data_IF_142021671468
#
_entry.id   IF_142021671468
#
_cell.length_a   1.000
_cell.length_b   1.000
_cell.length_c   1.000
_cell.angle_alpha   90.00
_cell.angle_beta   90.00
_cell.angle_gamma   90.00
#
_symmetry.space_group_name_H-M   'P 1'
#
loop_
_entity.id
_entity.type
_entity.pdbx_description
1 polymer ?
#
# COMPACT_ATOMS: atom_id res chain seq x y z
N UNK A 1 -52.01 -27.35 -24.37
CA UNK A 1 -50.55 -26.88 -25.20
C UNK A 1 -49.40 -27.23 -23.88
N UNK A 2 -48.54 -27.85 -24.41
CA UNK A 2 -47.30 -27.28 -24.34
C UNK A 2 -46.71 -27.39 -22.44
N UNK A 3 -46.33 -28.87 -22.37
CA UNK A 3 -44.45 -28.51 -22.46
C UNK A 3 -44.26 -28.23 -20.41
N UNK A 4 -44.07 -28.38 -18.85
CA UNK A 4 -42.80 -29.16 -18.70
C UNK A 4 -41.82 -28.60 -18.43
N UNK A 5 -41.44 -27.93 -17.16
CA UNK A 5 -39.92 -28.18 -16.89
C UNK A 5 -39.93 -27.87 -15.31
N UNK A 6 -39.55 -29.08 -14.48
CA UNK A 6 -39.31 -29.32 -13.08
C UNK A 6 -37.82 -29.53 -13.22
N UNK A 7 -37.16 -28.94 -12.05
CA UNK A 7 -35.88 -29.45 -11.00
C UNK A 7 -35.84 -28.57 -9.76
N UNK A 8 -36.37 -29.16 -8.65
CA UNK A 8 -35.80 -29.93 -7.78
C UNK A 8 -34.14 -30.04 -7.38
N UNK A 9 -34.92 -29.28 -5.93
CA UNK A 9 -33.65 -29.39 -4.97
C UNK A 9 -32.20 -29.26 -4.94
N UNK A 10 -31.58 -28.50 -4.01
CA UNK A 10 -30.27 -28.79 -3.69
C UNK A 10 -30.24 -27.54 -2.45
N UNK A 11 -30.61 -28.67 -0.70
CA UNK A 11 -30.55 -27.92 -0.17
C UNK A 11 -29.05 -28.62 0.52
N UNK A 12 -27.96 -27.45 0.32
CA UNK A 12 -26.51 -27.74 0.79
C UNK A 12 -27.15 -26.99 2.57
N UNK A 13 -27.18 -27.67 3.51
CA UNK A 13 -26.70 -27.84 5.09
C UNK A 13 -25.53 -28.26 4.81
N UNK A 14 -24.57 -26.84 4.96
CA UNK A 14 -23.34 -27.31 5.43
C UNK A 14 -23.49 -27.66 7.05
N UNK A 15 -23.47 -29.03 7.04
CA UNK A 15 -22.94 -30.03 8.50
C UNK A 15 -21.44 -30.24 8.39
N UNK A 16 -20.58 -28.72 8.59
CA UNK A 16 -19.33 -29.05 8.92
C UNK A 16 -18.92 -28.58 10.13
N UNK A 17 -18.13 -29.24 10.92
CA UNK A 17 -17.63 -29.43 12.04
C UNK A 17 -17.35 -28.19 12.37
N UNK A 18 -17.73 -27.33 13.21
CA UNK A 18 -17.39 -26.21 13.82
C UNK A 18 -16.29 -26.47 15.10
N UNK A 19 -15.34 -26.96 14.63
CA UNK A 19 -14.21 -26.66 15.46
C UNK A 19 -13.60 -25.40 15.81
N UNK A 20 -13.69 -25.35 17.04
CA UNK A 20 -13.20 -23.98 18.20
C UNK A 20 -11.88 -23.91 17.54
N UNK A 21 -11.52 -23.40 16.26
CA UNK A 21 -10.14 -23.07 15.89
C UNK A 21 -10.05 -21.62 15.75
N UNK A 22 -8.61 -21.26 16.00
CA UNK A 22 -8.16 -19.95 16.16
C UNK A 22 -8.72 -19.08 15.10
N UNK A 23 -8.91 -17.75 14.82
CA UNK A 23 -9.50 -17.20 13.83
C UNK A 23 -8.51 -17.18 12.56
N UNK A 24 -8.40 -18.01 11.67
CA UNK A 24 -7.74 -18.40 10.85
C UNK A 24 -8.22 -16.95 9.79
N UNK A 25 -7.33 -15.97 9.60
CA UNK A 25 -7.71 -15.11 8.52
C UNK A 25 -8.37 -15.44 7.49
N UNK A 26 -9.54 -15.46 7.28
CA UNK A 26 -9.77 -15.20 5.65
C UNK A 26 -9.26 -15.51 4.22
N UNK A 27 -8.86 -16.50 3.52
CA UNK A 27 -8.08 -16.54 2.67
C UNK A 27 -7.65 -14.97 1.78
N UNK A 28 -6.50 -14.98 1.44
CA UNK A 28 -5.97 -14.19 0.81
C UNK A 28 -6.80 -14.30 -0.50
N UNK A 29 -7.36 -13.69 -0.56
CA UNK A 29 -8.38 -13.21 -2.20
C UNK A 29 -7.32 -12.66 -3.27
N UNK A 30 -7.37 -13.67 -3.99
CA UNK A 30 -6.62 -13.23 -5.35
C UNK A 30 -6.90 -11.18 -6.13
N UNK A 31 -7.66 -10.91 -5.67
CA UNK A 31 -8.07 -9.78 -6.16
C UNK A 31 -7.61 -8.44 -5.01
N UNK A 32 -8.00 -8.84 -3.96
CA UNK A 32 -7.03 -7.54 -2.59
C UNK A 32 -5.61 -7.95 -2.97
N UNK A 33 -5.20 -8.68 -3.06
CA UNK A 33 -3.50 -9.63 -3.17
C UNK A 33 -3.17 -8.46 -4.70
N UNK A 34 -4.09 -8.67 -5.49
CA UNK A 34 -3.56 -7.25 -6.82
C UNK A 34 -3.94 -5.96 -6.64
N UNK A 35 -5.00 -5.77 -5.71
CA UNK A 35 -5.32 -4.68 -5.67
C UNK A 35 -4.05 -3.73 -4.70
N UNK A 36 -3.48 -4.36 -3.67
CA UNK A 36 -2.05 -4.12 -2.85
C UNK A 36 -1.17 -4.03 -3.66
N UNK A 37 -0.82 -4.87 -4.89
CA UNK A 37 0.31 -4.83 -5.64
C UNK A 37 0.01 -3.35 -6.52
N UNK A 38 -1.05 -3.24 -7.02
CA UNK A 38 -1.52 -2.08 -7.90
C UNK A 38 -1.26 -0.94 -6.90
N UNK A 39 -1.26 -0.67 -5.76
CA UNK A 39 -1.29 0.25 -4.78
C UNK A 39 0.31 0.53 -4.56
N UNK A 40 1.28 -0.36 -4.36
CA UNK A 40 2.55 -0.44 -3.99
C UNK A 40 3.30 0.18 -5.73
N UNK A 41 2.66 -0.46 -6.84
CA UNK A 41 3.42 -0.04 -7.65
C UNK A 41 2.65 1.30 -7.96
N UNK A 42 1.77 2.12 -7.95
CA UNK A 42 1.17 3.71 -7.89
C UNK A 42 2.14 4.34 -6.83
N UNK A 43 2.54 3.76 -5.52
CA UNK A 43 3.68 4.88 -5.01
C UNK A 43 4.59 4.85 -5.30
N UNK A 44 4.89 3.98 -5.70
CA UNK A 44 6.55 3.89 -6.93
C UNK A 44 6.52 5.07 -8.32
N UNK A 45 5.40 5.04 -8.83
CA UNK A 45 5.26 5.68 -9.54
C UNK A 45 4.93 7.81 -9.07
N UNK A 46 4.26 7.39 -8.19
CA UNK A 46 4.36 9.12 -7.71
C UNK A 46 6.01 9.33 -6.68
N UNK A 47 6.74 8.64 -6.46
CA UNK A 47 8.23 8.78 -6.10
C UNK A 47 8.67 9.40 -7.34
N UNK A 48 8.75 8.68 -8.68
CA UNK A 48 9.98 9.12 -9.61
C UNK A 48 9.62 10.88 -9.76
N UNK A 49 8.83 11.65 -10.07
CA UNK A 49 8.63 13.21 -9.72
C UNK A 49 9.28 13.94 -8.69
N UNK A 50 9.04 13.07 -7.40
CA UNK A 50 10.27 13.50 -6.58
C UNK A 50 11.32 13.62 -6.35
N UNK A 51 11.89 12.09 -6.97
CA UNK A 51 12.99 12.17 -7.03
C UNK A 51 13.76 12.65 -8.06
N UNK A 52 13.23 13.02 -9.39
CA UNK A 52 13.75 14.36 -10.63
C UNK A 52 13.75 15.90 -9.63
N UNK A 53 12.85 16.42 -9.25
CA UNK A 53 12.85 17.55 -8.54
C UNK A 53 13.58 17.78 -7.61
N UNK A 54 13.97 16.86 -6.54
CA UNK A 54 15.16 16.65 -5.88
C UNK A 54 16.58 16.54 -6.68
N UNK A 55 16.76 15.94 -7.65
CA UNK A 55 18.54 15.65 -8.33
C UNK A 55 18.37 16.83 -9.70
N UNK A 56 17.45 17.79 -9.84
CA UNK A 56 17.71 18.45 -10.76
C UNK A 56 19.02 19.02 -10.77
N UNK A 57 19.36 20.25 -11.53
CA UNK A 57 20.26 20.61 -11.16
C UNK A 57 20.82 21.85 -10.13
N UNK A 58 19.46 23.10 -10.20
CA UNK A 58 19.09 23.43 -8.84
C UNK A 58 17.94 22.52 -8.89
N UNK A 59 17.58 21.92 -7.10
CA UNK A 59 16.16 21.42 -6.43
C UNK A 59 14.96 22.58 -7.21
N UNK A 60 14.48 21.72 -7.65
CA UNK A 60 12.98 22.57 -8.00
C UNK A 60 11.86 22.42 -6.85
N UNK A 61 12.06 23.08 -5.48
CA UNK A 61 11.35 23.04 -4.24
C UNK A 61 9.29 23.18 -4.98
N UNK A 62 9.29 23.96 -6.25
CA UNK A 62 7.91 24.60 -6.78
C UNK A 62 7.28 23.29 -7.44
N UNK A 63 8.25 21.92 -7.75
CA UNK A 63 8.03 20.67 -8.52
C UNK A 63 7.74 19.85 -7.32
N UNK A 64 8.77 19.65 -6.12
CA UNK A 64 8.97 19.37 -5.17
C UNK A 64 7.35 18.84 -4.05
N UNK A 65 7.33 20.31 -3.45
CA UNK A 65 6.07 20.87 -3.16
C UNK A 65 5.06 19.54 -3.57
N UNK A 66 4.53 20.24 -4.99
CA UNK A 66 3.23 19.47 -5.83
C UNK A 66 3.92 18.13 -5.95
N UNK A 67 4.74 17.46 -6.41
CA UNK A 67 5.48 16.22 -6.11
C UNK A 67 4.56 15.20 -4.52
N UNK A 68 5.17 15.64 -3.50
CA UNK A 68 4.71 15.35 -2.24
C UNK A 68 3.47 16.07 -2.02
N UNK A 69 2.82 16.67 -2.51
CA UNK A 69 1.08 16.71 -2.18
C UNK A 69 0.47 15.61 -2.90
N UNK A 70 0.76 15.28 -4.48
CA UNK A 70 0.27 14.52 -4.85
C UNK A 70 0.45 12.69 -4.48
N UNK A 71 1.94 12.68 -3.70
CA UNK A 71 1.95 11.45 -3.02
C UNK A 71 0.70 11.39 -1.92
N UNK A 72 0.58 12.58 -1.22
CA UNK A 72 0.06 12.24 -0.11
C UNK A 72 -1.29 12.00 -0.11
N UNK A 73 -2.12 12.72 -1.20
CA UNK A 73 -3.25 12.69 -1.96
C UNK A 73 -3.02 10.94 -2.35
N UNK A 74 -2.40 10.67 -2.98
CA UNK A 74 -2.54 9.30 -3.18
C UNK A 74 -2.70 8.42 -2.26
N UNK A 75 -1.69 8.27 -1.42
CA UNK A 75 -1.98 7.67 -0.38
C UNK A 75 -3.25 7.48 0.51
N UNK A 76 -3.71 8.51 0.60
CA UNK A 76 -4.85 8.85 0.87
C UNK A 76 -5.97 8.23 0.51
N UNK A 77 -6.03 8.38 -0.93
CA UNK A 77 -6.66 7.56 -1.35
C UNK A 77 -6.97 5.88 -1.80
N UNK A 78 -5.26 5.31 -1.55
CA UNK A 78 -5.36 4.00 -1.90
C UNK A 78 -5.39 3.17 -0.70
N UNK A 79 -4.99 3.85 0.49
CA UNK A 79 -4.64 3.18 1.55
C UNK A 79 -5.97 2.50 2.71
N UNK A 80 -7.13 3.46 2.32
CA UNK A 80 -8.33 2.74 2.57
C UNK A 80 -9.12 1.67 1.82
N UNK A 81 -8.78 1.66 0.52
CA UNK A 81 -8.99 0.51 -0.66
C UNK A 81 -8.29 -0.50 -0.13
N UNK A 82 -7.41 -0.77 0.02
CA UNK A 82 -6.48 -1.94 0.43
C UNK A 82 -5.98 -2.64 1.67
N UNK A 83 -6.66 -1.78 2.96
CA UNK A 83 -6.71 -2.02 4.35
C UNK A 83 -7.70 -1.44 5.17
N UNK A 84 -8.05 -2.23 6.21
CA UNK A 84 -7.58 -4.00 6.57
C UNK A 84 -8.70 -4.84 5.16
N UNK A 85 -6.89 -5.29 5.15
CA UNK A 85 -7.22 -6.91 4.30
C UNK A 85 -7.53 -7.64 5.68
N UNK A 86 -7.77 -9.35 4.57
CA UNK A 86 -7.59 -10.40 5.74
C UNK A 86 -6.58 -10.62 6.47
N UNK A 87 -5.28 -10.16 6.24
CA UNK A 87 -4.24 -10.85 6.95
C UNK A 87 -3.38 -9.61 8.14
N UNK A 88 -3.27 -9.99 9.25
CA UNK A 88 -3.03 -8.67 10.38
C UNK A 88 -1.34 -8.43 10.07
N UNK A 89 -0.75 -9.14 10.14
CA UNK A 89 0.90 -8.85 9.87
C UNK A 89 0.89 -8.27 8.47
N UNK A 90 0.25 -8.58 7.25
CA UNK A 90 0.29 -7.68 6.10
C UNK A 90 -0.45 -6.66 6.49
N UNK A 91 -1.35 -6.47 6.71
CA UNK A 91 -2.08 -5.16 7.43
C UNK A 91 -1.18 -3.77 7.89
N UNK A 92 -0.53 -5.01 9.31
CA UNK A 92 0.46 -3.80 10.07
C UNK A 92 1.49 -3.51 9.09
N UNK A 93 2.20 -4.50 8.11
CA UNK A 93 3.46 -3.97 7.49
C UNK A 93 3.14 -2.81 6.74
N UNK A 94 2.18 -3.05 5.81
CA UNK A 94 1.43 -2.00 4.90
C UNK A 94 1.19 -0.67 5.44
N UNK A 95 -0.04 -0.95 6.45
CA UNK A 95 0.00 0.20 7.38
C UNK A 95 0.89 1.36 7.66
N UNK A 96 2.25 0.29 8.47
CA UNK A 96 3.02 1.50 8.65
C UNK A 96 4.12 1.88 7.55
N UNK A 97 3.82 1.10 6.56
CA UNK A 97 4.52 1.59 4.93
C UNK A 97 4.10 2.92 4.81
N UNK A 98 2.51 2.62 4.57
CA UNK A 98 1.57 3.78 4.05
C UNK A 98 1.60 4.92 5.02
N UNK A 99 1.51 5.05 6.00
CA UNK A 99 1.71 6.07 7.50
C UNK A 99 2.91 6.75 6.52
N UNK A 100 4.29 5.76 6.86
CA UNK A 100 5.74 6.39 6.70
C UNK A 100 5.63 7.11 4.88
N UNK A 101 4.83 6.89 4.25
CA UNK A 101 4.91 7.74 2.67
C UNK A 101 4.28 8.83 3.03
N UNK A 102 3.39 8.95 3.99
CA UNK A 102 2.42 9.68 4.26
C UNK A 102 3.60 10.80 4.95
N UNK A 103 4.01 10.67 6.22
CA UNK A 103 4.60 11.27 6.78
C UNK A 103 6.25 11.71 5.91
N UNK A 104 6.48 11.00 4.74
CA UNK A 104 7.37 11.88 4.09
C UNK A 104 7.05 12.87 3.22
N UNK A 105 5.83 12.39 2.69
CA UNK A 105 4.99 13.39 1.79
C UNK A 105 5.47 14.50 2.73
N UNK A 106 4.94 14.69 3.85
CA UNK A 106 4.44 16.12 4.58
C UNK A 106 5.59 16.36 5.22
N UNK A 107 6.89 15.73 5.35
CA UNK A 107 8.21 16.40 5.41
C UNK A 107 8.54 17.13 4.43
N UNK A 108 8.30 16.46 3.21
CA UNK A 108 8.47 17.06 1.70
C UNK A 108 8.14 18.05 1.61
N UNK A 109 6.57 17.98 1.57
CA UNK A 109 6.08 19.41 1.26
C UNK A 109 6.38 20.41 1.93
N UNK A 110 6.95 20.49 3.18
CA UNK A 110 8.07 21.14 4.09
C UNK A 110 9.08 21.57 3.75
N UNK A 111 9.67 21.28 2.77
CA UNK A 111 11.06 21.53 2.07
C UNK A 111 11.32 23.10 1.92
N UNK A 112 12.36 23.67 2.35
CA UNK A 112 12.66 25.05 1.44
C UNK A 112 14.11 24.83 1.25
N UNK A 113 14.24 25.68 0.29
CA UNK A 113 16.23 25.60 0.38
C UNK A 113 17.10 26.32 1.33
N UNK A 114 16.28 26.62 2.69
CA UNK A 114 17.14 26.91 4.10
C UNK A 114 17.26 25.80 5.12
N UNK A 115 17.00 24.52 4.52
CA UNK A 115 16.58 23.47 5.31
C UNK A 115 18.03 22.76 5.99
N UNK A 116 17.52 22.52 7.19
CA UNK A 116 19.22 21.34 7.97
C UNK A 116 19.32 20.26 6.89
N UNK A 117 20.81 19.91 7.10
CA UNK A 117 21.32 18.59 7.22
C UNK A 117 20.70 17.73 7.66
N UNK A 118 20.20 18.12 8.69
CA UNK A 118 19.41 16.86 9.72
C UNK A 118 17.92 16.61 9.40
N UNK A 119 17.45 17.47 8.70
CA UNK A 119 15.86 17.28 8.61
C UNK A 119 15.92 16.86 7.39
N UNK A 120 16.96 16.99 6.18
CA UNK A 120 17.31 16.25 4.35
C UNK A 120 17.40 14.96 5.27
N UNK A 121 18.47 14.29 5.93
CA UNK A 121 18.86 12.94 6.92
C UNK A 121 17.64 12.52 7.28
N UNK A 122 16.72 12.95 7.93
CA UNK A 122 15.42 12.26 8.51
C UNK A 122 14.51 12.16 7.67
N UNK A 123 14.26 12.98 6.20
CA UNK A 123 13.81 12.72 5.34
C UNK A 123 13.97 11.67 4.52
N UNK A 124 15.56 11.28 4.26
CA UNK A 124 15.76 10.25 3.66
C UNK A 124 15.66 8.58 4.50
N UNK A 125 15.75 8.87 5.90
CA UNK A 125 15.43 7.81 6.99
C UNK A 125 13.67 7.43 7.22
N UNK A 126 12.99 8.43 6.65
CA UNK A 126 11.50 8.59 6.81
C UNK A 126 11.20 7.17 5.62
N UNK A 127 12.04 7.74 4.31
CA UNK A 127 11.85 6.89 3.53
C UNK A 127 11.85 5.68 3.07
N UNK A 128 13.98 5.05 3.71
CA UNK A 128 13.91 4.39 3.90
C UNK A 128 13.03 2.70 4.74
N UNK A 129 12.62 3.56 6.11
CA UNK A 129 11.26 2.68 6.45
C UNK A 129 10.23 2.32 5.84
N UNK A 130 9.78 3.44 5.22
CA UNK A 130 8.28 3.11 4.88
C UNK A 130 8.80 2.09 3.70
N UNK A 131 9.62 2.43 2.69
CA UNK A 131 9.98 1.17 1.44
C UNK A 131 9.93 0.01 2.07
N UNK A 132 10.90 -0.43 3.32
CA UNK A 132 11.03 -1.28 3.90
C UNK A 132 9.60 -2.27 4.52
N UNK A 133 8.98 -1.57 5.32
CA UNK A 133 7.80 -2.13 5.38
C UNK A 133 7.15 -2.71 4.68
N UNK A 134 7.02 -1.32 3.34
CA UNK A 134 6.15 -1.72 2.27
C UNK A 134 6.53 -2.91 1.54
N UNK A 135 7.85 -3.31 1.51
CA UNK A 135 8.56 -4.63 1.26
C UNK A 135 8.36 -5.90 1.87
N UNK A 136 7.93 -5.41 3.24
CA UNK A 136 7.75 -6.41 4.57
C UNK A 136 6.35 -6.77 4.17
N UNK A 137 5.74 -6.32 3.95
CA UNK A 137 4.18 -6.30 3.46
C UNK A 137 3.93 -7.34 2.36
N UNK A 138 4.70 -6.87 0.92
CA UNK A 138 4.60 -7.49 -0.13
C UNK A 138 5.33 -8.74 0.33
N UNK A 139 6.28 -8.98 0.82
CA UNK A 139 7.11 -10.24 0.93
C UNK A 139 6.10 -11.21 1.82
N UNK A 140 4.85 -10.69 2.31
CA UNK A 140 4.05 -11.97 3.39
C UNK A 140 2.87 -12.12 2.51
N UNK A 141 2.83 -11.35 1.37
CA UNK A 141 2.00 -11.54 0.56
C UNK A 141 2.82 -12.14 -0.15
N UNK A 142 4.05 -12.89 -0.31
CA UNK A 142 4.43 -13.99 -1.50
C UNK A 142 4.85 -13.33 -2.64
N UNK A 143 5.26 -11.60 -3.05
CA UNK A 143 5.65 -11.31 -3.58
C UNK A 143 6.78 -10.94 -3.94
N UNK A 144 7.38 -11.57 -5.35
CA UNK A 144 9.18 -12.03 -5.14
C UNK A 144 9.30 -10.24 -5.63
N UNK A 145 10.42 -9.57 -4.48
CA UNK A 145 10.87 -8.36 -4.90
C UNK A 145 11.99 -8.52 -5.21
N UNK A 146 12.51 -7.83 -6.39
CA UNK A 146 13.70 -7.87 -7.40
C UNK A 146 14.68 -7.33 -6.07
N UNK A 147 16.07 -8.15 -5.70
CA UNK A 147 17.04 -7.86 -4.86
C UNK A 147 17.64 -6.58 -5.64
N UNK A 148 17.59 -5.22 -5.39
CA UNK A 148 18.25 -4.31 -5.71
C UNK A 148 19.73 -4.08 -5.81
#
# INVERSE_FOLDING_TARGET
MRYIAAVVAATSVLTGCAVAGTPTAAPVDDEWRQAVIAAVSGLGTQLGPIGDAMTAPVTDYGALHNSCTDLRKYVDSVQPKVLPGPDVQVNAALGDGFDGFRSMADQCEALTPANSSARLTKLGTTMDEAHLRMNEGLKLLGVDIPKR
#
